data_IF_189802798881
#
_entry.id   IF_189802798881
#
_cell.length_a   1.000
_cell.length_b   1.000
_cell.length_c   1.000
_cell.angle_alpha   90.00
_cell.angle_beta   90.00
_cell.angle_gamma   90.00
#
_symmetry.space_group_name_H-M   'P 1'
#
loop_
_entity.id
_entity.type
_entity.pdbx_description
1 polymer ?
2 non-polymer ?
3 water ?
#
# COMPACT_ATOMS: atom_id res chain seq x y z
N UNK A 6 -12.67 -3.36 25.47
CA UNK A 6 -13.00 -4.33 24.43
C UNK A 6 -12.29 -4.00 23.11
N UNK A 7 -11.62 -2.85 23.05
CA UNK A 7 -11.00 -2.45 21.80
C UNK A 7 -9.76 -3.30 21.48
N UNK A 8 -9.03 -3.77 22.49
CA UNK A 8 -7.75 -4.44 22.31
C UNK A 8 -7.83 -5.96 22.45
N UNK A 9 -8.91 -6.55 21.96
CA UNK A 9 -9.15 -8.02 22.11
C UNK A 9 -8.06 -8.87 21.46
N UNK A 10 -7.70 -8.60 20.21
CA UNK A 10 -6.72 -9.41 19.48
C UNK A 10 -5.28 -8.90 19.60
N UNK A 11 -4.98 -8.05 20.59
CA UNK A 11 -3.67 -7.44 20.75
C UNK A 11 -2.99 -7.91 22.04
N UNK A 12 -1.67 -8.01 22.00
CA UNK A 12 -0.88 -8.34 23.18
C UNK A 12 -0.39 -7.06 23.83
N UNK A 13 -0.48 -6.99 25.15
CA UNK A 13 0.01 -5.83 25.89
C UNK A 13 1.49 -6.04 26.18
N UNK A 14 2.33 -5.07 25.81
CA UNK A 14 3.77 -5.17 25.96
C UNK A 14 4.20 -4.31 27.14
N UNK A 15 5.10 -4.83 27.99
CA UNK A 15 5.56 -3.99 29.08
C UNK A 15 6.64 -3.02 28.59
N UNK A 16 6.65 -1.79 29.09
CA UNK A 16 7.63 -0.79 28.57
C UNK A 16 9.08 -1.20 28.72
N UNK A 17 9.41 -2.03 29.70
CA UNK A 17 10.80 -2.46 29.87
C UNK A 17 11.29 -3.30 28.71
N UNK A 18 10.38 -3.81 27.88
CA UNK A 18 10.74 -4.65 26.74
C UNK A 18 11.03 -3.85 25.48
N UNK A 19 10.86 -2.53 25.51
CA UNK A 19 10.91 -1.69 24.31
C UNK A 19 12.03 -0.67 24.47
N UNK A 20 12.79 -0.49 23.40
CA UNK A 20 13.88 0.46 23.35
C UNK A 20 13.70 1.29 22.09
N UNK A 21 13.36 2.57 22.25
CA UNK A 21 13.29 3.46 21.10
C UNK A 21 14.70 3.94 20.76
N UNK A 22 15.06 3.82 19.48
CA UNK A 22 16.42 4.11 19.05
C UNK A 22 16.52 5.37 18.18
N UNK A 23 15.79 5.42 17.09
CA UNK A 23 15.91 6.59 16.19
C UNK A 23 14.54 6.96 15.61
N UNK A 24 14.27 8.24 15.50
CA UNK A 24 13.01 8.71 14.94
C UNK A 24 13.00 8.49 13.44
N UNK A 25 11.90 7.93 12.94
CA UNK A 25 11.76 7.58 11.54
C UNK A 25 10.56 8.24 10.88
N UNK A 26 9.77 8.99 11.63
CA UNK A 26 8.64 9.68 11.04
C UNK A 26 7.83 10.39 12.09
N UNK A 27 6.69 10.94 11.67
CA UNK A 27 5.82 11.71 12.54
C UNK A 27 4.45 11.04 12.60
N UNK A 28 3.95 10.86 13.81
CA UNK A 28 2.61 10.34 14.03
C UNK A 28 1.57 11.45 14.03
N UNK A 29 0.41 11.14 14.61
CA UNK A 29 -0.66 12.14 14.72
C UNK A 29 -0.53 12.98 15.97
N UNK A 30 0.01 12.41 17.05
CA UNK A 30 0.36 13.17 18.26
C UNK A 30 1.46 12.39 18.98
N UNK A 31 2.63 12.37 18.36
CA UNK A 31 3.78 11.63 18.83
C UNK A 31 4.66 11.24 17.68
N UNK A 32 5.90 10.90 17.99
CA UNK A 32 6.85 10.52 16.96
C UNK A 32 6.68 9.04 16.62
N UNK A 33 7.20 8.66 15.45
CA UNK A 33 7.36 7.25 15.10
C UNK A 33 8.83 6.90 15.16
N UNK A 34 9.14 5.79 15.82
CA UNK A 34 10.53 5.41 16.06
C UNK A 34 10.82 4.06 15.46
N UNK A 35 12.09 3.86 15.14
CA UNK A 35 12.66 2.53 14.98
C UNK A 35 13.22 2.11 16.34
N UNK A 36 12.97 0.86 16.72
CA UNK A 36 13.43 0.40 18.00
C UNK A 36 13.68 -1.09 18.07
N UNK A 37 13.83 -1.62 19.28
CA UNK A 37 14.05 -3.04 19.52
C UNK A 37 13.03 -3.53 20.53
N UNK A 38 12.59 -4.78 20.36
CA UNK A 38 11.60 -5.39 21.22
C UNK A 38 12.14 -6.71 21.76
N UNK A 39 12.01 -6.96 23.06
CA UNK A 39 12.55 -8.21 23.64
C UNK A 39 11.53 -9.07 24.41
N UNK A 40 11.06 -10.16 23.79
CA UNK A 40 10.10 -11.09 24.41
C UNK A 40 10.72 -12.47 24.48
N UNK A 41 10.07 -13.44 23.81
CA UNK A 41 10.34 -14.89 23.87
C UNK A 41 11.20 -15.37 25.03
N UNK A 46 16.58 -9.81 20.47
CA UNK A 46 15.73 -8.66 20.19
C UNK A 46 15.29 -8.67 18.73
N UNK A 47 14.08 -8.18 18.47
CA UNK A 47 13.62 -8.02 17.09
C UNK A 47 13.45 -6.54 16.79
N UNK A 48 13.81 -6.09 15.59
CA UNK A 48 13.58 -4.69 15.23
C UNK A 48 12.10 -4.41 15.10
N UNK A 49 11.67 -3.23 15.55
CA UNK A 49 10.26 -2.85 15.51
C UNK A 49 10.13 -1.39 15.11
N UNK A 50 8.94 -1.05 14.60
CA UNK A 50 8.54 0.34 14.46
C UNK A 50 7.55 0.65 15.57
N UNK A 51 7.62 1.88 16.10
CA UNK A 51 6.92 2.25 17.33
C UNK A 51 6.26 3.60 17.11
N UNK A 52 4.93 3.64 17.14
CA UNK A 52 4.17 4.89 17.10
C UNK A 52 3.70 5.23 18.50
N UNK A 53 3.95 6.45 18.95
CA UNK A 53 3.65 6.84 20.32
C UNK A 53 2.56 7.91 20.36
N UNK A 54 1.84 7.93 21.47
CA UNK A 54 0.83 8.94 21.76
C UNK A 54 1.33 9.70 22.98
N UNK A 55 1.78 10.90 22.75
CA UNK A 55 2.52 11.70 23.77
C UNK A 55 1.61 12.54 24.67
N UNK A 56 2.17 12.97 25.79
CA UNK A 56 1.39 13.67 26.80
C UNK A 56 0.68 14.88 26.20
N UNK A 57 -0.59 15.04 26.54
CA UNK A 57 -1.39 16.12 26.02
C UNK A 57 -2.38 15.69 24.95
N UNK A 58 -2.35 14.43 24.54
CA UNK A 58 -3.27 13.97 23.50
C UNK A 58 -4.71 14.19 23.95
N UNK A 59 -5.59 14.42 22.97
CA UNK A 59 -6.99 14.65 23.25
C UNK A 59 -7.74 13.33 23.37
N UNK A 60 -8.99 13.42 23.82
CA UNK A 60 -9.83 12.22 23.87
C UNK A 60 -10.02 11.62 22.49
N UNK A 61 -10.28 12.43 21.49
CA UNK A 61 -10.44 11.91 20.11
C UNK A 61 -9.14 11.22 19.67
N UNK A 62 -8.00 11.78 19.96
CA UNK A 62 -6.75 11.13 19.58
C UNK A 62 -6.59 9.78 20.27
N UNK A 63 -6.87 9.73 21.57
CA UNK A 63 -6.81 8.45 22.29
C UNK A 63 -7.76 7.43 21.68
N UNK A 64 -9.00 7.83 21.38
CA UNK A 64 -9.95 6.91 20.77
C UNK A 64 -9.42 6.37 19.45
N UNK A 65 -8.87 7.27 18.60
CA UNK A 65 -8.38 6.86 17.29
C UNK A 65 -7.13 5.99 17.41
N UNK A 66 -6.26 6.31 18.37
CA UNK A 66 -5.02 5.56 18.55
C UNK A 66 -5.31 4.13 19.00
N UNK A 67 -6.09 3.99 20.07
CA UNK A 67 -6.42 2.66 20.56
C UNK A 67 -7.30 1.89 19.58
N UNK A 68 -8.18 2.58 18.85
CA UNK A 68 -8.97 1.92 17.83
C UNK A 68 -8.11 1.39 16.70
N UNK A 69 -7.09 2.16 16.31
CA UNK A 69 -6.15 1.68 15.29
C UNK A 69 -5.45 0.43 15.77
N UNK A 70 -4.92 0.45 17.00
CA UNK A 70 -4.32 -0.74 17.56
C UNK A 70 -5.30 -1.91 17.55
N UNK A 71 -6.55 -1.65 17.95
CA UNK A 71 -7.55 -2.71 18.00
C UNK A 71 -7.81 -3.33 16.64
N UNK A 72 -7.99 -2.49 15.61
CA UNK A 72 -8.25 -3.02 14.28
C UNK A 72 -7.04 -3.81 13.77
N UNK A 73 -5.84 -3.31 14.06
CA UNK A 73 -4.62 -3.98 13.61
C UNK A 73 -4.45 -5.34 14.27
N UNK A 74 -4.82 -5.46 15.55
CA UNK A 74 -4.76 -6.75 16.21
C UNK A 74 -5.68 -7.76 15.57
N UNK A 75 -6.81 -7.31 15.02
CA UNK A 75 -7.75 -8.19 14.33
C UNK A 75 -7.16 -8.81 13.07
N UNK A 76 -6.22 -8.15 12.43
CA UNK A 76 -5.73 -8.63 11.15
C UNK A 76 -4.64 -9.66 11.37
N UNK A 77 -4.76 -10.78 10.66
CA UNK A 77 -3.75 -11.84 10.69
C UNK A 77 -3.67 -12.39 9.28
N UNK A 78 -2.73 -11.86 8.49
CA UNK A 78 -2.62 -12.23 7.10
C UNK A 78 -1.18 -11.99 6.64
N UNK A 79 -0.72 -12.87 5.73
CA UNK A 79 0.64 -12.82 5.19
C UNK A 79 0.98 -11.46 4.56
N UNK A 80 -0.01 -10.76 4.03
CA UNK A 80 0.24 -9.51 3.30
C UNK A 80 -0.27 -8.28 4.01
N UNK A 81 -0.42 -8.35 5.34
CA UNK A 81 -0.79 -7.21 6.16
C UNK A 81 0.28 -7.05 7.23
N UNK A 82 0.69 -5.81 7.50
CA UNK A 82 1.71 -5.56 8.51
C UNK A 82 1.28 -6.18 9.84
N UNK A 83 2.22 -6.77 10.52
CA UNK A 83 1.88 -7.44 11.80
C UNK A 83 2.06 -6.53 13.02
N UNK A 84 1.05 -6.55 13.85
CA UNK A 84 1.11 -5.88 15.13
C UNK A 84 1.85 -6.76 16.12
N UNK A 85 2.95 -6.25 16.68
CA UNK A 85 3.63 -6.96 17.75
C UNK A 85 2.87 -6.80 19.07
N UNK A 86 2.35 -5.61 19.32
CA UNK A 86 1.58 -5.39 20.53
C UNK A 86 1.39 -3.91 20.77
N UNK A 87 0.89 -3.62 21.96
CA UNK A 87 0.46 -2.28 22.32
C UNK A 87 0.90 -2.02 23.75
N UNK A 88 1.27 -0.79 24.03
CA UNK A 88 1.39 -0.31 25.40
C UNK A 88 0.23 0.65 25.62
N UNK A 89 -0.74 0.21 26.43
CA UNK A 89 -1.86 1.06 26.80
C UNK A 89 -1.91 1.39 28.29
N UNK A 90 -1.23 0.60 29.13
CA UNK A 90 -1.29 0.75 30.57
C UNK A 90 -0.31 1.78 31.11
N UNK A 91 0.57 2.31 30.27
CA UNK A 91 1.61 3.23 30.70
C UNK A 91 1.74 4.33 29.65
N UNK A 92 2.37 5.42 30.05
CA UNK A 92 2.55 6.58 29.18
C UNK A 92 4.03 6.70 28.84
N UNK A 93 4.35 6.99 27.58
CA UNK A 93 3.38 7.20 26.49
C UNK A 93 2.83 5.88 25.96
N UNK A 94 1.62 5.91 25.42
CA UNK A 94 1.07 4.72 24.79
C UNK A 94 1.78 4.46 23.47
N UNK A 95 1.81 3.20 23.06
CA UNK A 95 2.57 2.80 21.89
C UNK A 95 1.85 1.74 21.08
N UNK A 96 1.99 1.84 19.76
CA UNK A 96 1.66 0.76 18.84
C UNK A 96 2.97 0.27 18.23
N UNK A 97 3.23 -1.04 18.36
CA UNK A 97 4.51 -1.63 17.96
C UNK A 97 4.27 -2.64 16.87
N UNK A 98 4.95 -2.48 15.74
CA UNK A 98 4.81 -3.39 14.62
C UNK A 98 6.16 -3.95 14.24
N UNK A 99 6.12 -4.99 13.40
CA UNK A 99 7.34 -5.45 12.77
C UNK A 99 8.00 -4.32 11.99
N UNK A 100 9.29 -4.50 11.69
CA UNK A 100 10.08 -3.53 10.97
C UNK A 100 10.74 -4.22 9.78
N UNK A 101 10.80 -3.53 8.63
CA UNK A 101 11.32 -4.10 7.40
C UNK A 101 12.57 -3.35 6.94
N UNK A 102 13.71 -4.04 6.92
CA UNK A 102 14.95 -3.41 6.48
C UNK A 102 14.84 -2.85 5.06
N UNK A 103 14.05 -3.48 4.19
CA UNK A 103 13.89 -2.99 2.82
C UNK A 103 12.99 -1.76 2.72
N UNK A 104 12.19 -1.49 3.75
CA UNK A 104 11.40 -0.27 3.80
C UNK A 104 10.19 -0.27 2.88
N UNK A 105 9.74 0.94 2.54
CA UNK A 105 8.52 1.12 1.78
C UNK A 105 8.75 0.81 0.30
N UNK A 106 7.71 0.28 -0.34
CA UNK A 106 7.82 -0.27 -1.69
C UNK A 106 8.18 0.81 -2.72
N UNK A 107 7.65 2.02 -2.57
CA UNK A 107 7.90 3.04 -3.59
C UNK A 107 9.38 3.42 -3.65
N UNK A 108 9.97 3.73 -2.51
CA UNK A 108 11.40 4.04 -2.45
C UNK A 108 12.24 2.83 -2.85
N UNK A 109 11.85 1.65 -2.39
CA UNK A 109 12.53 0.40 -2.73
C UNK A 109 12.66 0.23 -4.24
N UNK A 110 11.54 0.32 -4.96
CA UNK A 110 11.58 0.10 -6.40
C UNK A 110 12.40 1.16 -7.11
N UNK A 111 12.28 2.43 -6.68
CA UNK A 111 13.05 3.51 -7.27
C UNK A 111 14.55 3.31 -7.10
N UNK A 112 14.98 2.67 -6.01
CA UNK A 112 16.38 2.42 -5.73
C UNK A 112 16.88 1.13 -6.36
N UNK A 113 16.00 0.34 -6.95
CA UNK A 113 16.32 -0.95 -7.53
C UNK A 113 15.77 -1.06 -8.93
N UNK A 114 15.83 0.05 -9.68
CA UNK A 114 15.21 0.14 -10.99
C UNK A 114 15.74 -0.93 -11.91
N UNK A 115 14.83 -1.72 -12.49
CA UNK A 115 15.18 -2.73 -13.46
C UNK A 115 15.79 -4.00 -12.91
N UNK A 116 15.80 -4.20 -11.60
CA UNK A 116 16.52 -5.32 -11.01
C UNK A 116 15.69 -6.59 -10.83
N UNK A 117 14.38 -6.56 -11.12
CA UNK A 117 13.53 -7.72 -10.86
C UNK A 117 12.95 -8.28 -12.15
N UNK A 118 12.56 -9.55 -12.09
CA UNK A 118 11.90 -10.16 -13.23
C UNK A 118 10.43 -9.76 -13.24
N UNK A 119 9.82 -9.88 -14.42
CA UNK A 119 8.38 -9.67 -14.50
C UNK A 119 7.65 -10.56 -13.50
N UNK A 120 8.06 -11.82 -13.38
CA UNK A 120 7.38 -12.72 -12.46
C UNK A 120 7.51 -12.24 -11.01
N UNK A 121 8.68 -11.71 -10.63
CA UNK A 121 8.83 -11.13 -9.30
C UNK A 121 7.90 -9.95 -9.09
N UNK A 122 7.80 -9.04 -10.06
CA UNK A 122 6.93 -7.88 -9.92
C UNK A 122 5.47 -8.30 -9.80
N UNK A 123 5.04 -9.22 -10.65
CA UNK A 123 3.64 -9.68 -10.61
C UNK A 123 3.35 -10.40 -9.30
N UNK A 124 4.33 -11.14 -8.78
CA UNK A 124 4.18 -11.78 -7.49
C UNK A 124 3.97 -10.79 -6.35
N UNK A 125 4.66 -9.64 -6.41
CA UNK A 125 4.41 -8.60 -5.41
C UNK A 125 2.97 -8.10 -5.52
N UNK A 126 2.47 -7.92 -6.74
CA UNK A 126 1.09 -7.47 -6.93
C UNK A 126 0.08 -8.50 -6.43
N UNK A 127 0.33 -9.79 -6.64
CA UNK A 127 -0.58 -10.80 -6.11
C UNK A 127 -0.65 -10.71 -4.59
N UNK A 128 0.48 -10.51 -3.93
CA UNK A 128 0.47 -10.41 -2.49
C UNK A 128 -0.29 -9.18 -2.00
N UNK A 129 -0.04 -8.03 -2.63
CA UNK A 129 -0.80 -6.83 -2.27
C UNK A 129 -2.29 -7.05 -2.47
N UNK A 130 -2.67 -7.67 -3.59
CA UNK A 130 -4.09 -7.94 -3.85
C UNK A 130 -4.67 -8.87 -2.81
N UNK A 131 -3.91 -9.90 -2.41
CA UNK A 131 -4.39 -10.82 -1.38
C UNK A 131 -4.60 -10.11 -0.04
N UNK A 132 -3.68 -9.22 0.32
CA UNK A 132 -3.90 -8.42 1.52
C UNK A 132 -5.13 -7.55 1.40
N UNK A 133 -5.32 -6.92 0.24
CA UNK A 133 -6.49 -6.07 0.06
C UNK A 133 -7.79 -6.87 0.05
N UNK A 134 -7.78 -8.07 -0.56
CA UNK A 134 -8.96 -8.92 -0.52
C UNK A 134 -9.35 -9.22 0.92
N UNK A 135 -8.35 -9.52 1.76
CA UNK A 135 -8.58 -9.77 3.18
C UNK A 135 -9.19 -8.55 3.86
N UNK A 136 -8.60 -7.36 3.69
CA UNK A 136 -9.16 -6.16 4.31
C UNK A 136 -10.60 -5.92 3.88
N UNK A 137 -10.86 -5.99 2.57
CA UNK A 137 -12.20 -5.75 2.08
C UNK A 137 -13.21 -6.75 2.65
N UNK A 138 -12.82 -8.03 2.76
CA UNK A 138 -13.70 -9.03 3.33
C UNK A 138 -13.93 -8.80 4.82
N UNK A 139 -12.93 -8.24 5.52
CA UNK A 139 -13.08 -7.85 6.91
C UNK A 139 -13.83 -6.53 7.06
N UNK A 140 -14.34 -5.98 5.96
CA UNK A 140 -15.13 -4.75 5.97
C UNK A 140 -14.28 -3.55 6.38
N UNK A 141 -13.01 -3.54 5.98
CA UNK A 141 -12.11 -2.42 6.23
C UNK A 141 -11.77 -1.76 4.90
N UNK A 142 -12.14 -0.48 4.77
CA UNK A 142 -11.77 0.31 3.60
C UNK A 142 -10.48 1.06 3.92
N UNK A 143 -9.47 0.87 3.07
CA UNK A 143 -8.15 1.40 3.37
C UNK A 143 -8.08 2.91 3.19
N UNK A 144 -8.54 3.40 2.03
CA UNK A 144 -8.63 4.82 1.67
C UNK A 144 -7.32 5.50 1.28
N UNK A 145 -6.18 4.86 1.54
CA UNK A 145 -4.90 5.47 1.16
C UNK A 145 -3.95 4.42 0.61
N UNK A 146 -4.44 3.52 -0.23
CA UNK A 146 -3.58 2.49 -0.80
C UNK A 146 -2.67 3.11 -1.85
N UNK A 147 -1.36 2.97 -1.65
CA UNK A 147 -0.33 3.49 -2.52
C UNK A 147 0.96 2.75 -2.17
N UNK A 148 1.92 2.74 -3.10
CA UNK A 148 3.16 2.02 -2.81
C UNK A 148 3.85 2.56 -1.56
N UNK A 149 3.61 3.83 -1.23
CA UNK A 149 4.26 4.47 -0.05
C UNK A 149 3.75 3.82 1.26
N UNK A 150 2.62 3.14 1.19
CA UNK A 150 2.03 2.50 2.36
C UNK A 150 2.19 0.98 2.36
N UNK A 151 3.16 0.47 1.62
CA UNK A 151 3.40 -0.96 1.54
C UNK A 151 4.85 -1.22 1.92
N UNK A 152 5.07 -2.17 2.83
CA UNK A 152 6.41 -2.54 3.26
C UNK A 152 6.83 -3.83 2.56
N UNK A 153 8.14 -3.97 2.33
CA UNK A 153 8.69 -5.12 1.60
C UNK A 153 9.65 -5.83 2.54
N UNK A 154 9.42 -7.13 2.76
CA UNK A 154 10.34 -7.87 3.63
C UNK A 154 11.48 -8.48 2.82
N UNK A 155 12.37 -9.20 3.50
CA UNK A 155 13.57 -9.77 2.89
C UNK A 155 13.28 -11.01 2.04
N UNK A 156 12.02 -11.44 1.97
CA UNK A 156 11.59 -12.43 1.00
C UNK A 156 10.80 -11.81 -0.14
N UNK A 157 10.80 -10.47 -0.25
CA UNK A 157 10.05 -9.74 -1.28
C UNK A 157 8.54 -9.78 -1.05
N UNK A 158 8.10 -10.14 0.15
CA UNK A 158 6.68 -10.19 0.46
C UNK A 158 6.21 -8.79 0.83
N UNK A 159 5.14 -8.34 0.19
CA UNK A 159 4.60 -7.01 0.43
C UNK A 159 3.55 -7.06 1.54
N UNK A 160 3.63 -6.09 2.45
CA UNK A 160 2.74 -6.02 3.60
C UNK A 160 2.02 -4.68 3.52
N UNK A 161 0.70 -4.72 3.29
CA UNK A 161 -0.11 -3.51 3.31
C UNK A 161 -0.10 -2.90 4.71
N UNK A 162 0.07 -1.57 4.75
CA UNK A 162 0.17 -0.81 5.98
C UNK A 162 -0.59 0.49 5.78
N UNK A 163 -0.60 1.34 6.81
CA UNK A 163 -1.12 2.70 6.65
C UNK A 163 -0.31 3.60 7.58
N UNK A 164 0.57 4.41 7.01
CA UNK A 164 1.41 5.30 7.78
C UNK A 164 0.79 6.68 7.97
N UNK A 165 -0.45 6.87 7.54
CA UNK A 165 -1.04 8.19 7.51
C UNK A 165 -0.65 8.92 6.23
N UNK A 166 -1.24 10.10 6.05
CA UNK A 166 -0.93 10.89 4.87
C UNK A 166 0.52 11.36 4.90
N UNK A 167 1.12 11.47 3.72
CA UNK A 167 2.55 11.76 3.60
C UNK A 167 2.94 13.09 4.23
N UNK A 184 -0.71 15.46 2.91
CA UNK A 184 -0.85 15.51 1.43
C UNK A 184 -2.00 14.60 0.99
N UNK A 185 -2.97 15.13 0.26
CA UNK A 185 -4.11 14.33 -0.20
C UNK A 185 -3.72 13.59 -1.47
N UNK A 186 -3.88 12.23 -1.52
CA UNK A 186 -3.39 11.47 -2.68
C UNK A 186 -4.40 11.42 -3.83
N UNK A 187 -4.64 12.60 -4.42
CA UNK A 187 -5.63 12.72 -5.49
C UNK A 187 -5.38 11.67 -6.58
N UNK A 188 -4.11 11.51 -6.99
CA UNK A 188 -3.86 10.68 -8.16
C UNK A 188 -3.92 9.19 -7.88
N UNK A 189 -4.09 8.79 -6.62
CA UNK A 189 -4.39 7.40 -6.28
C UNK A 189 -5.86 7.17 -6.02
N UNK A 190 -6.69 8.21 -6.03
CA UNK A 190 -8.04 8.13 -5.49
C UNK A 190 -9.10 8.05 -6.58
N UNK A 191 -10.08 7.15 -6.39
CA UNK A 191 -11.12 6.97 -7.38
C UNK A 191 -11.96 8.24 -7.53
N UNK A 192 -12.56 8.45 -8.71
CA UNK A 192 -13.34 9.69 -8.91
C UNK A 192 -14.47 9.90 -7.91
N UNK A 193 -15.23 8.84 -7.54
CA UNK A 193 -16.34 9.07 -6.62
C UNK A 193 -15.86 9.40 -5.21
N UNK A 194 -14.65 8.94 -4.84
CA UNK A 194 -14.12 9.30 -3.53
C UNK A 194 -13.70 10.76 -3.50
N UNK A 195 -13.10 11.23 -4.61
CA UNK A 195 -12.77 12.65 -4.72
C UNK A 195 -14.04 13.49 -4.75
N UNK A 196 -15.00 13.11 -5.61
CA UNK A 196 -16.12 14.00 -5.91
C UNK A 196 -17.11 14.09 -4.76
N UNK A 197 -17.44 12.96 -4.13
CA UNK A 197 -18.47 13.01 -3.08
C UNK A 197 -18.12 12.16 -1.87
N UNK A 198 -16.85 11.83 -1.68
CA UNK A 198 -16.34 11.22 -0.45
C UNK A 198 -16.84 9.79 -0.27
N UNK A 199 -17.11 9.10 -1.38
CA UNK A 199 -17.55 7.71 -1.31
C UNK A 199 -16.33 6.80 -1.37
N UNK A 200 -15.83 6.44 -0.19
CA UNK A 200 -14.70 5.52 -0.08
C UNK A 200 -15.25 4.13 0.21
N UNK A 201 -14.93 3.16 -0.66
CA UNK A 201 -15.36 1.78 -0.49
C UNK A 201 -14.23 0.89 -0.95
N UNK A 202 -14.45 -0.42 -0.83
CA UNK A 202 -13.47 -1.33 -1.38
C UNK A 202 -13.32 -1.17 -2.88
N UNK A 203 -14.35 -0.64 -3.57
CA UNK A 203 -14.23 -0.41 -5.00
C UNK A 203 -13.36 0.81 -5.31
N UNK A 204 -13.35 1.82 -4.42
CA UNK A 204 -12.36 2.88 -4.61
C UNK A 204 -10.95 2.39 -4.28
N UNK A 205 -10.82 1.46 -3.33
CA UNK A 205 -9.52 0.84 -3.11
C UNK A 205 -9.04 0.08 -4.34
N UNK A 206 -9.97 -0.51 -5.11
CA UNK A 206 -9.59 -1.21 -6.34
C UNK A 206 -8.98 -0.24 -7.33
N UNK A 207 -9.57 0.94 -7.49
CA UNK A 207 -8.94 1.98 -8.32
C UNK A 207 -7.53 2.25 -7.85
N UNK A 208 -7.34 2.46 -6.54
CA UNK A 208 -6.01 2.70 -6.00
C UNK A 208 -5.08 1.55 -6.31
N UNK A 209 -5.59 0.32 -6.20
CA UNK A 209 -4.77 -0.85 -6.50
C UNK A 209 -4.27 -0.81 -7.93
N UNK A 210 -5.13 -0.39 -8.87
CA UNK A 210 -4.67 -0.22 -10.25
C UNK A 210 -3.52 0.75 -10.37
N UNK A 211 -3.57 1.86 -9.63
CA UNK A 211 -2.44 2.79 -9.61
C UNK A 211 -1.20 2.13 -9.02
N UNK A 212 -1.38 1.33 -7.96
CA UNK A 212 -0.25 0.61 -7.38
C UNK A 212 0.35 -0.38 -8.40
N UNK A 213 -0.50 -1.07 -9.17
CA UNK A 213 0.02 -1.93 -10.23
C UNK A 213 0.93 -1.13 -11.17
N UNK A 214 0.51 0.08 -11.53
CA UNK A 214 1.30 0.91 -12.43
C UNK A 214 2.60 1.36 -11.76
N UNK A 215 2.53 1.74 -10.48
CA UNK A 215 3.75 2.10 -9.74
C UNK A 215 4.74 0.94 -9.75
N UNK A 216 4.25 -0.28 -9.50
CA UNK A 216 5.14 -1.43 -9.42
C UNK A 216 5.80 -1.69 -10.77
N UNK A 217 5.00 -1.74 -11.84
CA UNK A 217 5.52 -2.10 -13.15
C UNK A 217 6.45 -1.03 -13.73
N UNK A 218 6.37 0.21 -13.25
CA UNK A 218 7.26 1.28 -13.67
C UNK A 218 8.44 1.50 -12.72
N UNK A 219 8.58 0.67 -11.68
CA UNK A 219 9.62 0.86 -10.66
C UNK A 219 9.49 2.20 -9.95
N UNK A 220 8.25 2.55 -9.61
CA UNK A 220 8.01 3.70 -8.77
C UNK A 220 7.92 5.04 -9.48
N UNK A 221 7.52 5.06 -10.74
CA UNK A 221 7.32 6.34 -11.40
C UNK A 221 6.15 7.09 -10.77
N UNK A 222 6.17 8.40 -10.94
CA UNK A 222 5.10 9.24 -10.40
C UNK A 222 3.88 9.13 -11.31
N UNK A 223 2.73 8.66 -10.81
CA UNK A 223 1.53 8.59 -11.64
C UNK A 223 1.21 9.96 -12.25
N UNK A 224 0.99 9.97 -13.56
CA UNK A 224 0.63 11.16 -14.33
C UNK A 224 1.77 12.17 -14.45
N UNK A 225 2.98 11.79 -14.02
CA UNK A 225 4.19 12.63 -14.14
C UNK A 225 3.89 14.03 -13.58
N UNK A 226 4.17 15.10 -14.33
CA UNK A 226 4.12 16.44 -13.79
C UNK A 226 2.73 17.06 -13.84
N UNK A 227 1.69 16.34 -14.27
CA UNK A 227 0.36 16.92 -14.25
C UNK A 227 0.00 17.36 -12.83
N UNK A 228 -0.69 18.49 -12.72
CA UNK A 228 -1.19 18.94 -11.42
C UNK A 228 -2.38 18.10 -11.01
N UNK A 229 -2.78 18.24 -9.75
CA UNK A 229 -3.93 17.46 -9.26
C UNK A 229 -5.19 17.78 -10.06
N UNK A 230 -5.39 19.06 -10.38
CA UNK A 230 -6.57 19.43 -11.16
C UNK A 230 -6.51 18.87 -12.58
N UNK A 231 -5.32 18.90 -13.19
CA UNK A 231 -5.14 18.33 -14.52
C UNK A 231 -5.38 16.82 -14.54
N UNK A 232 -4.97 16.12 -13.48
CA UNK A 232 -5.22 14.68 -13.40
C UNK A 232 -6.73 14.41 -13.37
N UNK A 233 -7.45 15.10 -12.49
CA UNK A 233 -8.89 14.89 -12.40
C UNK A 233 -9.60 15.23 -13.71
N UNK A 234 -9.19 16.32 -14.37
CA UNK A 234 -9.73 16.69 -15.66
C UNK A 234 -9.46 15.60 -16.71
N UNK A 235 -8.23 15.10 -16.74
CA UNK A 235 -7.89 14.05 -17.70
C UNK A 235 -8.74 12.80 -17.47
N UNK A 236 -8.86 12.39 -16.20
CA UNK A 236 -9.66 11.20 -15.88
C UNK A 236 -11.12 11.39 -16.29
N UNK A 237 -11.67 12.57 -16.01
CA UNK A 237 -13.06 12.84 -16.35
C UNK A 237 -13.26 12.88 -17.86
N UNK A 238 -12.26 13.31 -18.61
CA UNK A 238 -12.30 13.30 -20.07
C UNK A 238 -11.99 11.92 -20.66
N UNK A 239 -11.75 10.91 -19.83
CA UNK A 239 -11.57 9.54 -20.30
C UNK A 239 -10.15 9.08 -20.51
N UNK A 240 -9.16 9.94 -20.27
CA UNK A 240 -7.78 9.51 -20.41
C UNK A 240 -7.39 8.61 -19.23
N UNK A 241 -6.43 7.71 -19.50
CA UNK A 241 -5.88 6.82 -18.47
C UNK A 241 -4.38 6.71 -18.66
N UNK A 242 -3.68 6.30 -17.61
CA UNK A 242 -2.24 6.13 -17.69
C UNK A 242 -1.88 5.16 -18.82
N UNK A 243 -0.82 5.41 -19.56
CA UNK A 243 -0.41 4.51 -20.65
C UNK A 243 0.33 3.31 -20.08
N UNK A 244 0.55 2.32 -20.94
CA UNK A 244 1.21 1.13 -20.44
C UNK A 244 2.64 1.45 -20.01
N UNK A 245 3.11 0.84 -18.93
CA UNK A 245 4.54 0.89 -18.59
C UNK A 245 5.33 0.15 -19.66
N UNK A 246 6.63 0.44 -19.69
CA UNK A 246 7.56 -0.30 -20.55
C UNK A 246 7.62 -1.75 -20.09
N UNK A 247 7.76 -2.67 -21.06
CA UNK A 247 7.98 -4.09 -20.76
C UNK A 247 6.85 -4.72 -19.94
N UNK A 248 5.60 -4.24 -20.12
CA UNK A 248 4.52 -4.66 -19.24
C UNK A 248 3.69 -5.75 -19.90
N UNK A 249 3.44 -6.88 -19.23
CA UNK A 249 2.58 -7.91 -19.81
C UNK A 249 1.21 -7.35 -20.18
N UNK A 250 0.75 -7.75 -21.37
CA UNK A 250 -0.57 -7.32 -21.84
C UNK A 250 -1.65 -7.60 -20.79
N UNK A 251 -1.62 -8.79 -20.19
CA UNK A 251 -2.64 -9.15 -19.21
C UNK A 251 -2.64 -8.19 -18.01
N UNK A 252 -1.45 -7.74 -17.61
CA UNK A 252 -1.33 -6.86 -16.45
C UNK A 252 -1.87 -5.47 -16.78
N UNK A 253 -1.57 -4.95 -17.97
CA UNK A 253 -2.12 -3.66 -18.35
C UNK A 253 -3.64 -3.72 -18.47
N UNK A 254 -4.16 -4.79 -19.10
CA UNK A 254 -5.60 -4.96 -19.19
C UNK A 254 -6.25 -4.94 -17.81
N UNK A 255 -5.62 -5.59 -16.83
CA UNK A 255 -6.18 -5.64 -15.49
C UNK A 255 -6.16 -4.26 -14.82
N UNK A 256 -5.06 -3.52 -14.92
CA UNK A 256 -5.06 -2.20 -14.29
C UNK A 256 -6.07 -1.28 -14.96
N UNK A 257 -6.26 -1.40 -16.27
CA UNK A 257 -7.24 -0.57 -16.95
C UNK A 257 -8.66 -0.83 -16.44
N UNK A 258 -8.97 -2.10 -16.13
CA UNK A 258 -10.30 -2.39 -15.64
C UNK A 258 -10.51 -1.89 -14.21
N UNK A 259 -9.42 -1.72 -13.46
CA UNK A 259 -9.51 -1.14 -12.12
C UNK A 259 -9.90 0.33 -12.20
N UNK A 260 -9.68 0.96 -13.35
CA UNK A 260 -9.90 2.39 -13.55
C UNK A 260 -11.19 2.68 -14.31
N UNK A 261 -12.18 1.81 -14.22
CA UNK A 261 -13.45 2.10 -14.84
C UNK A 261 -14.14 3.22 -14.05
N UNK A 262 -14.68 4.20 -14.77
CA UNK A 262 -15.38 5.29 -14.11
C UNK A 262 -16.54 4.75 -13.27
N UNK A 263 -17.31 3.81 -13.81
CA UNK A 263 -18.47 3.28 -13.11
C UNK A 263 -17.99 2.28 -12.07
N UNK A 264 -18.19 2.63 -10.80
CA UNK A 264 -17.70 1.85 -9.68
C UNK A 264 -18.09 0.38 -9.79
N UNK A 265 -19.34 0.11 -10.14
CA UNK A 265 -19.86 -1.25 -10.16
C UNK A 265 -19.22 -2.13 -11.22
N UNK A 266 -18.53 -1.52 -12.19
CA UNK A 266 -17.92 -2.30 -13.31
C UNK A 266 -16.48 -2.71 -12.98
N UNK A 267 -15.91 -2.25 -11.87
CA UNK A 267 -14.55 -2.61 -11.52
C UNK A 267 -14.52 -4.04 -10.99
N UNK A 268 -13.42 -4.76 -11.19
CA UNK A 268 -13.28 -6.08 -10.55
C UNK A 268 -13.32 -5.93 -9.05
N UNK A 269 -13.77 -6.98 -8.36
CA UNK A 269 -13.59 -7.04 -6.92
C UNK A 269 -12.20 -7.59 -6.62
N UNK A 270 -11.74 -7.44 -5.37
CA UNK A 270 -10.41 -7.95 -5.06
C UNK A 270 -10.31 -9.47 -5.27
N UNK A 271 -11.41 -10.20 -5.02
CA UNK A 271 -11.37 -11.64 -5.31
C UNK A 271 -11.05 -11.92 -6.77
N UNK A 272 -11.64 -11.14 -7.68
CA UNK A 272 -11.35 -11.30 -9.11
C UNK A 272 -9.88 -11.02 -9.40
N UNK A 273 -9.35 -9.95 -8.82
CA UNK A 273 -7.95 -9.56 -9.04
C UNK A 273 -7.00 -10.64 -8.55
N UNK A 274 -7.23 -11.14 -7.33
CA UNK A 274 -6.35 -12.19 -6.79
C UNK A 274 -6.39 -13.42 -7.67
N UNK A 275 -7.59 -13.81 -8.11
CA UNK A 275 -7.74 -15.00 -8.94
C UNK A 275 -6.96 -14.86 -10.24
N UNK A 276 -7.07 -13.71 -10.91
CA UNK A 276 -6.39 -13.50 -12.19
C UNK A 276 -4.89 -13.52 -12.01
N UNK A 277 -4.39 -12.79 -11.01
CA UNK A 277 -2.96 -12.72 -10.80
C UNK A 277 -2.40 -14.10 -10.46
N UNK A 278 -3.12 -14.86 -9.65
CA UNK A 278 -2.68 -16.22 -9.33
C UNK A 278 -2.62 -17.09 -10.58
N UNK A 279 -3.62 -16.99 -11.46
CA UNK A 279 -3.64 -17.80 -12.66
C UNK A 279 -2.51 -17.41 -13.60
N UNK A 280 -2.24 -16.11 -13.74
CA UNK A 280 -1.15 -15.64 -14.58
C UNK A 280 0.20 -16.14 -14.07
N UNK A 281 0.39 -16.10 -12.74
CA UNK A 281 1.66 -16.55 -12.18
C UNK A 281 1.84 -18.05 -12.37
N UNK A 282 0.75 -18.82 -12.22
CA UNK A 282 0.85 -20.27 -12.28
C UNK A 282 0.97 -20.78 -13.71
N UNK A 283 0.66 -19.94 -14.69
CA UNK A 283 0.89 -20.22 -16.11
C UNK A 283 1.73 -19.07 -16.66
N UNK A 284 3.01 -19.02 -16.29
CA UNK A 284 3.79 -17.79 -16.52
C UNK A 284 4.06 -17.46 -17.99
N UNK A 285 3.89 -18.40 -18.93
CA UNK A 285 3.96 -18.00 -20.33
C UNK A 285 2.92 -16.95 -20.67
N UNK A 286 1.83 -16.89 -19.90
CA UNK A 286 0.80 -15.87 -20.12
C UNK A 286 1.35 -14.46 -19.99
N UNK A 287 2.44 -14.28 -19.23
CA UNK A 287 3.02 -12.97 -19.02
C UNK A 287 4.04 -12.58 -20.08
N UNK A 288 4.31 -13.46 -21.06
CA UNK A 288 5.32 -13.15 -22.07
C UNK A 288 4.80 -12.22 -23.16
N UNK A 289 3.48 -12.18 -23.37
CA UNK A 289 2.89 -11.27 -24.35
C UNK A 289 2.84 -9.88 -23.75
N UNK A 290 3.53 -8.92 -24.38
CA UNK A 290 3.69 -7.57 -23.83
C UNK A 290 2.78 -6.58 -24.53
N UNK A 291 2.20 -5.66 -23.76
CA UNK A 291 1.48 -4.54 -24.35
C UNK A 291 2.45 -3.63 -25.09
N UNK A 292 1.98 -3.05 -26.20
CA UNK A 292 2.78 -2.09 -26.96
C UNK A 292 3.05 -0.86 -26.11
N UNK A 293 4.31 -0.44 -26.06
CA UNK A 293 4.68 0.79 -25.36
C UNK A 293 4.66 1.95 -26.33
N UNK A 294 3.95 3.03 -25.95
CA UNK A 294 3.87 4.22 -26.79
C UNK A 294 5.13 5.05 -26.65
N UNK A 295 5.98 5.08 -27.66
CA UNK A 295 7.25 5.81 -27.52
C UNK A 295 7.00 7.30 -27.43
N UNK A 296 7.74 7.95 -26.52
CA UNK A 296 7.63 9.42 -26.34
C UNK A 296 8.65 10.11 -27.25
N UNK A 297 9.80 9.46 -27.48
CA UNK A 297 10.83 10.00 -28.35
C UNK A 297 10.97 9.08 -29.55
N UNK A 298 11.54 9.63 -30.60
CA UNK A 298 11.90 8.88 -31.79
C UNK A 298 13.39 9.06 -32.01
N UNK A 299 14.10 7.94 -32.19
CA UNK A 299 15.51 7.97 -32.55
C UNK A 299 15.64 7.28 -33.89
N UNK A 300 16.09 8.03 -34.86
CA UNK A 300 16.26 7.52 -36.24
C UNK A 300 17.72 7.11 -36.42
N UNK A 301 18.01 5.87 -36.75
CA UNK A 301 19.37 5.43 -37.00
C UNK A 301 19.36 4.44 -38.16
N UNK A 302 20.48 4.32 -38.89
CA UNK A 302 20.54 3.40 -40.04
C UNK A 302 20.61 1.94 -39.60
X LIG B 1 -4.93 -2.16 7.21
X LIG B 1 -3.68 -1.77 7.50
X LIG B 1 -3.01 -2.79 7.89
X LIG B 1 -3.16 -1.33 6.40
X LIG B 1 -3.68 -0.74 8.49
X LIG B 1 -2.52 -0.39 9.21
X LIG B 1 -4.85 -0.03 8.72
X LIG B 1 -4.86 1.00 9.66
X LIG B 1 -3.70 1.34 10.37
X LIG B 1 -2.50 0.66 10.14
X LIG B 1 -1.41 1.04 10.89
X LIG B 1 -0.12 0.85 10.46
X LIG B 1 0.18 0.35 9.38
X LIG B 1 0.92 1.12 11.38
X LIG B 1 2.24 0.82 11.00
X LIG B 1 0.69 1.62 12.67
X LIG B 1 1.77 1.82 13.55
X LIG B 1 3.07 1.51 13.15
X LIG B 1 4.15 1.72 14.04
X LIG B 1 3.30 1.02 11.87
X LIG B 1 4.57 0.71 11.52
X LIG B 1 5.37 1.52 10.83
X LIG B 1 5.13 2.84 10.70
X LIG B 1 6.47 0.99 10.26
X LIG B 1 7.33 1.75 9.57
X LIG B 1 8.46 1.17 8.99
X LIG B 1 9.37 1.97 8.30
X LIG B 1 10.50 1.39 7.72
X LIG B 1 10.70 0.02 7.81
X LIG B 1 9.80 -0.80 8.48
X LIG B 1 8.67 -0.21 9.08
X LIG B 1 7.07 3.07 9.44
X LIG B 1 5.99 3.61 10.00
X LIG B 1 5.71 4.98 9.86
X LIG B 1 6.58 5.78 9.13
X LIG B 1 6.32 7.14 8.97
X LIG B 1 5.18 7.70 9.54
X LIG B 1 4.30 6.89 10.27
X LIG B 1 4.57 5.53 10.43
#
# INVERSE_FOLDING_TARGET
>A
GDPNQAVLKFTTEIHPSCVTRQKVIGAGEFGEVYKGMLKTSSGKKEVPVAIKTLKAGYTEKQRVDFLGEAGIMGQFSHHNIIRLEGVISKYKPMMIITEYMENGALDKFLREKDGEFSVLQLVGMLRGIAAGMKYLANMNYVHRDLAARNILVNSNLVCKVSDFGLSRVLEDDPEATYTTSGGKIPIRWTAPEAISYRKFTSASDVWSFGIVMWEVMTYGERPYWELSNHEVMKAINDGFRLPTPMDCPSAIYQLMMQCWQQERARRPKFADIVSILDKLIRAPDSLKTLADFDPRVSIRLPSTSG
>B hetero
1 FZW FBI CBH FBJ FBK CBD CBF CBC CBE CBG CBB NBA CAZ OBL CAU CAV CAW CAX CAY CBM CAT NAS CAJ NAL NAH CAG CAA CAC CAE CAF NAD CAB NAI CAK CAM CAN CAP CAR NAQ CAO
#
